data_IF_404584850633
#
_entry.id   IF_404584850633
#
_cell.length_a   1.000
_cell.length_b   1.000
_cell.length_c   1.000
_cell.angle_alpha   90.00
_cell.angle_beta   90.00
_cell.angle_gamma   90.00
#
_symmetry.space_group_name_H-M   'P 1'
#
loop_
_entity.id
_entity.type
_entity.pdbx_description
1 polymer ?
#
# COMPACT_ATOMS: atom_id res chain seq x y z
N UNK A 1 -4.40 -8.81 16.08
CA UNK A 1 -5.37 -9.25 14.98
C UNK A 1 -4.93 -10.37 14.39
N UNK A 2 -5.12 -11.73 14.37
CA UNK A 2 -4.99 -12.26 14.03
C UNK A 2 -5.27 -12.82 12.35
N UNK A 3 -4.69 -13.34 11.48
CA UNK A 3 -4.94 -13.88 9.82
C UNK A 3 -4.74 -15.07 9.98
N UNK A 4 -6.03 -15.68 9.47
CA UNK A 4 -5.53 -17.63 9.10
C UNK A 4 -5.23 -18.01 8.08
N UNK A 5 -5.84 -16.82 6.85
CA UNK A 5 -5.84 -17.13 5.47
C UNK A 5 -4.91 -16.09 4.79
N UNK A 6 -4.29 -16.09 3.70
CA UNK A 6 -4.12 -15.46 1.93
C UNK A 6 -5.36 -14.57 2.08
N UNK A 7 -5.25 -13.13 2.13
CA UNK A 7 -6.15 -12.29 1.69
C UNK A 7 -7.32 -12.42 2.52
N UNK A 8 -7.17 -12.31 3.80
CA UNK A 8 -8.10 -11.84 4.62
C UNK A 8 -7.91 -10.38 4.94
N UNK A 9 -6.76 -9.51 5.34
CA UNK A 9 -6.31 -8.63 5.94
C UNK A 9 -4.93 -8.08 5.24
N UNK A 10 -5.29 -6.77 4.63
CA UNK A 10 -4.23 -6.19 4.27
C UNK A 10 -3.50 -4.52 4.87
N UNK A 11 -2.50 -4.71 4.73
CA UNK A 11 -2.30 -3.32 5.28
C UNK A 11 -1.84 -2.45 4.39
N UNK A 12 -1.95 -1.20 4.27
CA UNK A 12 -1.19 -0.47 3.18
C UNK A 12 -0.33 0.56 3.73
N UNK A 13 0.95 1.15 3.19
CA UNK A 13 1.91 1.78 4.13
C UNK A 13 2.28 2.88 2.84
N UNK A 14 2.65 4.08 2.74
CA UNK A 14 2.76 5.26 2.11
C UNK A 14 3.92 5.71 2.22
N UNK A 15 5.30 5.14 1.96
CA UNK A 15 6.35 5.58 2.17
C UNK A 15 7.64 6.04 1.06
N UNK A 16 8.69 7.04 1.27
CA UNK A 16 9.58 7.90 0.77
C UNK A 16 10.98 7.53 1.07
N UNK A 17 11.62 7.33 -0.59
CA UNK A 17 13.24 7.45 -0.16
C UNK A 17 14.00 8.28 -1.18
N UNK A 18 15.09 8.60 -0.95
CA UNK A 18 15.57 10.21 -1.64
C UNK A 18 16.48 9.37 -2.81
N UNK A 19 16.33 9.90 -3.41
CA UNK A 19 17.51 9.43 -4.66
C UNK A 19 18.21 10.48 -5.45
N UNK A 20 19.08 10.12 -6.15
CA UNK A 20 19.64 11.30 -6.95
C UNK A 20 19.21 11.70 -8.26
N UNK A 21 17.53 11.63 -8.34
CA UNK A 21 16.75 12.13 -9.25
C UNK A 21 15.45 12.88 -8.39
N UNK A 22 16.05 13.16 -7.30
CA UNK A 22 14.67 13.48 -5.66
C UNK A 22 14.25 12.65 -5.18
N UNK A 23 13.20 13.20 -4.71
CA UNK A 23 11.87 12.21 -3.51
C UNK A 23 11.38 10.99 -4.93
N UNK A 24 11.58 9.60 -4.49
CA UNK A 24 10.67 8.55 -4.96
C UNK A 24 9.62 8.27 -3.64
N UNK A 25 8.41 8.65 -4.08
CA UNK A 25 6.98 8.16 -3.35
C UNK A 25 6.84 6.32 -3.65
N UNK A 26 6.86 5.54 -2.55
CA UNK A 26 6.04 4.44 -2.64
C UNK A 26 4.89 4.46 -1.89
N UNK A 27 3.73 3.49 -2.65
CA UNK A 27 2.62 3.19 -2.06
C UNK A 27 2.81 1.46 -2.00
N UNK A 28 2.43 0.89 -0.95
CA UNK A 28 2.31 -0.71 -1.06
C UNK A 28 1.00 -0.98 -0.11
N UNK A 29 0.79 -2.44 -0.52
CA UNK A 29 -0.32 -3.14 -0.05
C UNK A 29 0.23 -4.89 0.34
N UNK A 30 -0.09 -5.09 1.43
CA UNK A 30 1.02 -5.86 1.99
C UNK A 30 -0.72 -7.03 2.57
N UNK A 31 -0.30 -8.70 2.22
CA UNK A 31 -1.22 -9.61 2.63
C UNK A 31 -0.51 -9.99 4.35
N UNK A 32 -0.99 -9.81 5.22
CA UNK A 32 -0.92 -9.51 6.35
C UNK A 32 -0.34 -11.42 7.14
N UNK A 33 -1.16 -12.43 6.14
CA UNK A 33 -1.32 -13.99 6.26
C UNK A 33 0.24 -13.97 5.86
N UNK A 34 0.65 -14.19 4.45
CA UNK A 34 1.67 -14.44 3.80
C UNK A 34 2.87 -13.43 3.60
N UNK A 35 2.64 -12.44 4.25
CA UNK A 35 3.69 -11.29 4.05
C UNK A 35 4.02 -10.91 2.95
N UNK A 36 3.25 -11.37 1.74
CA UNK A 36 4.12 -11.23 0.65
C UNK A 36 3.18 -9.43 0.49
N UNK A 37 3.80 -8.90 -0.48
CA UNK A 37 3.15 -7.61 -1.56
C UNK A 37 2.55 -7.97 -2.08
N UNK A 38 1.25 -7.53 -2.32
CA UNK A 38 0.08 -7.72 -2.88
C UNK A 38 0.41 -6.78 -4.22
N UNK A 39 0.86 -5.82 -4.15
CA UNK A 39 1.15 -4.55 -5.25
C UNK A 39 2.41 -2.88 -4.65
N UNK A 40 3.05 -2.83 -5.66
CA UNK A 40 3.59 -1.64 -5.09
C UNK A 40 3.20 -0.89 -6.45
N UNK A 41 3.57 0.56 -6.05
CA UNK A 41 3.67 1.81 -7.49
C UNK A 41 4.45 2.68 -6.73
N UNK A 42 5.46 3.55 -7.74
CA UNK A 42 6.26 4.55 -7.40
C UNK A 42 6.15 5.80 -8.23
N UNK A 43 5.89 6.85 -7.37
CA UNK A 43 5.93 7.77 -8.47
C UNK A 43 6.91 9.48 -7.96
N UNK A 44 7.22 10.55 -8.50
CA UNK A 44 8.24 11.94 -8.38
C UNK A 44 7.25 12.51 -7.33
N UNK A 45 5.89 12.30 -7.36
CA UNK A 45 5.11 13.40 -6.85
C UNK A 45 4.82 12.25 -5.25
N UNK A 46 4.16 13.40 -4.03
CA UNK A 46 3.48 12.96 -3.39
C UNK A 46 2.30 12.81 -3.10
N UNK A 47 1.50 12.36 -3.89
CA UNK A 47 -0.32 11.95 -4.75
C UNK A 47 -0.96 11.11 -3.92
N UNK A 48 -2.14 11.13 -3.69
CA UNK A 48 -3.02 10.38 -3.06
C UNK A 48 -3.24 8.92 -4.04
N UNK A 49 -3.25 9.56 -5.41
CA UNK A 49 -3.01 8.49 -6.63
C UNK A 49 -1.90 7.15 -6.50
N UNK A 50 -1.47 7.64 -6.11
CA UNK A 50 -0.36 6.50 -5.77
C UNK A 50 -0.61 5.30 -5.24
N UNK A 51 -1.78 5.68 -4.12
CA UNK A 51 -2.03 4.12 -3.05
C UNK A 51 -3.36 3.55 -3.25
N UNK A 52 -4.33 4.87 -4.30
CA UNK A 52 -4.93 4.82 -5.07
C UNK A 52 -5.26 3.51 -6.23
N UNK A 53 -4.09 3.61 -6.93
CA UNK A 53 -3.67 3.14 -7.83
C UNK A 53 -2.92 1.43 -7.38
N UNK A 54 -2.03 1.55 -6.57
CA UNK A 54 -1.65 -0.17 -5.86
C UNK A 54 -2.92 -0.61 -5.23
N UNK A 55 -3.77 -0.18 -4.04
CA UNK A 55 -4.71 -0.69 -3.87
C UNK A 55 -5.79 -1.20 -5.09
N UNK A 56 -6.03 -0.37 -5.83
CA UNK A 56 -6.87 -0.67 -7.11
C UNK A 56 -6.34 -2.22 -8.19
N UNK A 57 -4.79 -2.32 -8.04
CA UNK A 57 -4.33 -3.11 -8.50
C UNK A 57 -4.08 -4.61 -7.76
N UNK A 58 -3.93 -4.29 -6.72
CA UNK A 58 -4.43 -5.37 -5.30
C UNK A 58 -6.06 -5.88 -5.55
N UNK A 59 -6.55 -5.22 -5.53
CA UNK A 59 -8.18 -5.85 -5.71
C UNK A 59 -8.19 -6.40 -6.80
N UNK A 60 -8.13 -5.77 -8.19
CA UNK A 60 -8.06 -6.48 -9.67
C UNK A 60 -7.78 -8.11 -9.49
N UNK A 61 -6.37 -7.85 -8.72
CA UNK A 61 -5.50 -9.15 -8.55
C UNK A 61 -6.07 -10.52 -7.64
N UNK A 62 -6.52 -9.97 -6.57
CA UNK A 62 -7.27 -11.00 -5.66
C UNK A 62 -8.44 -11.21 -6.59
N UNK A 63 -8.31 -12.82 -5.57
CA UNK A 63 -9.82 -13.79 -5.92
C UNK A 63 -11.28 -13.34 -6.22
N UNK A 64 -11.98 -13.30 -6.74
CA UNK A 64 -13.35 -12.62 -7.06
C UNK A 64 -13.62 -12.13 -6.13
N UNK A 65 -14.16 -13.65 -5.23
CA UNK A 65 -15.31 -14.18 -4.01
C UNK A 65 -14.38 -14.09 -3.05
N UNK A 66 -13.36 -13.32 -2.54
CA UNK A 66 -12.88 -13.19 -1.25
C UNK A 66 -12.70 -11.29 -1.26
N UNK A 67 -13.71 -11.35 0.35
CA UNK A 67 -13.63 -10.04 1.24
C UNK A 67 -12.44 -9.90 2.15
N UNK A 68 -12.16 -8.93 2.18
CA UNK A 68 -10.44 -8.11 2.52
C UNK A 68 -10.83 -6.93 3.37
N UNK A 69 -10.46 -7.42 4.75
CA UNK A 69 -9.95 -6.03 5.55
C UNK A 69 -8.93 -5.29 4.92
N UNK A 70 -8.89 -3.77 4.87
CA UNK A 70 -7.84 -3.07 4.58
C UNK A 70 -7.56 -2.08 5.74
N UNK A 71 -6.10 -2.36 6.36
CA UNK A 71 -6.04 -1.46 7.79
C UNK A 71 -4.75 -0.65 6.70
N UNK A 72 -5.28 1.04 6.36
CA UNK A 72 -4.25 1.92 6.00
C UNK A 72 -3.67 2.81 7.25
N UNK A 73 -2.38 2.57 7.40
CA UNK A 73 -1.45 3.62 8.50
C UNK A 73 -2.02 4.99 7.88
N UNK A 74 -2.55 6.00 8.57
CA UNK A 74 -2.42 7.62 7.97
C UNK A 74 -1.52 7.87 8.79
N UNK A 75 -0.31 8.32 8.04
CA UNK A 75 0.52 8.96 8.81
C UNK A 75 0.32 10.49 8.13
N UNK A 76 -0.01 11.34 8.63
CA UNK A 76 0.18 12.75 8.67
C UNK A 76 1.12 13.62 8.92
N UNK A 77 1.98 13.84 7.94
CA UNK A 77 2.73 14.31 7.43
C UNK A 77 2.51 15.84 7.63
N UNK A 78 2.48 16.60 9.08
CA UNK A 78 2.92 17.80 8.66
C UNK A 78 4.19 18.86 8.33
N UNK A 79 3.13 19.36 6.98
CA UNK A 79 4.22 20.42 6.44
C UNK A 79 4.82 21.56 6.91
N UNK A 80 6.02 21.71 7.86
CA UNK A 80 6.48 22.32 8.09
C UNK A 80 7.22 22.00 9.27
N UNK A 81 8.85 22.13 8.99
CA UNK A 81 9.91 21.90 10.26
C UNK A 81 11.17 22.07 9.06
#
# INVERSE_FOLDING_TARGET
>A
MYCNNTNSKWVSDTTFVWTQQGWLYLATVIDLYSRKSCWLVNGQEYDTALVIDALSMAIKNKPRQQQVLLHSDQRFYLQGL
#
